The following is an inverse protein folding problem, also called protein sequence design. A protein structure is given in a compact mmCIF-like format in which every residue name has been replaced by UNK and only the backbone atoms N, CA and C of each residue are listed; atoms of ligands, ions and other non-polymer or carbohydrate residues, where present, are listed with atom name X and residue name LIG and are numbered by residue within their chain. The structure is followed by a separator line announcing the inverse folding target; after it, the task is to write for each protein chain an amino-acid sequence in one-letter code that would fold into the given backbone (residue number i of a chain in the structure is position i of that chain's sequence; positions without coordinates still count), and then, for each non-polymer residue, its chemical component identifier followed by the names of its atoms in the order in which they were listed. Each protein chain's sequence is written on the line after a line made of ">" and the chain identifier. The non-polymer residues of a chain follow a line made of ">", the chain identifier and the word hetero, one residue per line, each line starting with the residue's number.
data_IF_733475274574
#
_entry.id   IF_733475274574
#
_cell.length_a   1.000
_cell.length_b   1.000
_cell.length_c   1.000
_cell.angle_alpha   90.00
_cell.angle_beta   90.00
_cell.angle_gamma   90.00
#
_symmetry.space_group_name_H-M   'P 1'
#
loop_
_entity.id
_entity.type
_entity.pdbx_description
1 polymer ?
#
# COMPACT_ATOMS: atom_id res chain seq x y z
N UNK A 1 -6.50 -24.68 -5.74
CA UNK A 1 -5.63 -24.05 -6.27
C UNK A 1 -5.76 -22.16 -4.94
N UNK A 2 -4.40 -22.47 -3.88
CA UNK A 2 -4.46 -21.35 -3.72
C UNK A 2 -4.20 -19.19 -4.05
N UNK A 3 -5.51 -19.11 -3.69
CA UNK A 3 -5.18 -17.76 -4.22
C UNK A 3 -4.19 -17.27 -3.41
N UNK A 4 -3.35 -16.52 -3.73
CA UNK A 4 -2.35 -15.62 -3.25
C UNK A 4 -2.53 -14.72 -2.63
N UNK A 5 -2.82 -14.34 -0.75
CA UNK A 5 -3.48 -13.44 -0.68
C UNK A 5 -2.91 -12.55 -0.77
N UNK A 6 -3.20 -10.97 -1.33
CA UNK A 6 -2.96 -9.43 -1.43
C UNK A 6 -1.68 -10.07 -0.36
N UNK A 7 -0.45 -9.10 -0.80
CA UNK A 7 0.30 -8.57 0.26
C UNK A 7 0.55 -7.03 0.74
N UNK A 8 -0.66 -6.71 0.73
CA UNK A 8 -1.41 -5.62 1.62
C UNK A 8 -2.97 -5.49 1.74
N UNK A 9 -3.55 -4.90 2.65
CA UNK A 9 -4.73 -4.51 3.04
C UNK A 9 -5.24 -3.74 3.17
N UNK A 10 -6.49 -3.03 2.15
CA UNK A 10 -6.47 -1.17 2.84
C UNK A 10 -7.71 -1.75 3.42
N UNK A 11 -8.12 -1.16 4.74
CA UNK A 11 -9.68 -1.29 5.69
C UNK A 11 -9.90 0.23 5.79
N UNK A 12 -11.36 0.42 5.04
CA UNK A 12 -11.84 1.80 4.90
C UNK A 12 -12.28 1.61 6.26
N UNK A 13 -12.32 2.68 6.98
CA UNK A 13 -12.62 3.47 8.38
C UNK A 13 -13.47 4.63 8.04
N UNK A 14 -14.63 4.81 8.69
CA UNK A 14 -15.54 6.03 8.54
C UNK A 14 -14.87 7.28 8.72
N UNK A 15 -13.54 6.97 9.28
CA UNK A 15 -12.73 8.59 9.67
C UNK A 15 -11.40 8.53 8.70
N UNK A 16 -11.23 7.64 8.00
CA UNK A 16 -9.71 7.31 7.07
C UNK A 16 -9.31 6.15 6.77
N UNK A 17 -8.78 5.87 6.18
CA UNK A 17 -8.08 4.46 5.14
C UNK A 17 -6.86 4.12 6.31
N UNK A 18 -6.72 2.96 7.07
CA UNK A 18 -6.00 2.12 7.62
C UNK A 18 -5.15 1.18 6.11
N UNK A 19 -3.84 1.57 5.95
CA UNK A 19 -3.08 0.24 5.06
C UNK A 19 -2.49 -0.31 6.03
N UNK A 20 -2.64 -1.30 5.97
CA UNK A 20 -1.89 -2.97 6.21
C UNK A 20 -0.79 -3.48 4.96
N UNK A 21 0.15 -3.46 5.37
CA UNK A 21 1.52 -4.19 4.43
C UNK A 21 2.27 -4.62 5.38
N UNK A 22 2.53 -6.11 4.50
CA UNK A 22 3.15 -6.97 4.98
C UNK A 22 4.59 -6.62 4.73
N UNK A 23 5.17 -5.54 3.85
CA UNK A 23 6.40 -5.62 3.62
C UNK A 23 6.60 -4.21 3.98
N UNK A 24 7.78 -3.79 4.79
CA UNK A 24 8.58 -2.38 5.40
C UNK A 24 8.62 -1.78 3.83
N UNK A 25 8.74 -1.65 2.51
CA UNK A 25 9.10 -1.20 1.74
C UNK A 25 8.05 -0.95 0.57
N UNK A 26 6.68 -1.70 1.11
CA UNK A 26 5.63 -1.38 0.51
C UNK A 26 4.93 0.17 1.32
N UNK A 27 5.70 0.03 3.12
CA UNK A 27 5.14 1.39 3.25
C UNK A 27 5.57 2.65 3.17
N UNK A 28 7.17 1.97 2.93
CA UNK A 28 7.88 3.85 2.61
C UNK A 28 7.50 4.16 1.06
N UNK A 29 7.04 3.09 0.20
CA UNK A 29 6.15 3.77 -1.11
C UNK A 29 4.67 4.25 -0.93
N UNK A 30 4.06 4.07 -0.03
CA UNK A 30 2.82 4.38 0.35
C UNK A 30 2.99 5.86 1.43
N UNK A 31 4.03 5.56 2.08
CA UNK A 31 3.91 7.20 2.15
C UNK A 31 4.52 8.20 1.34
N UNK A 32 5.04 7.67 0.48
CA UNK A 32 5.73 8.28 -0.74
C UNK A 32 4.47 9.16 -1.28
N UNK A 33 3.82 8.41 -1.96
CA UNK A 33 2.07 8.17 -2.42
C UNK A 33 1.40 9.59 -1.95
N UNK A 34 1.74 9.53 -0.36
CA UNK A 34 0.80 10.10 0.72
C UNK A 34 1.70 11.27 0.73
N UNK A 35 2.95 11.52 0.97
CA UNK A 35 3.41 13.07 0.51
C UNK A 35 3.18 13.78 -0.90
N UNK A 36 3.73 12.83 -1.49
CA UNK A 36 3.26 13.58 -3.51
C UNK A 36 1.59 14.27 -3.55
N UNK A 37 0.58 13.27 -2.51
CA UNK A 37 -0.73 13.55 -3.20
C UNK A 37 -0.81 15.42 -1.90
N UNK A 38 -0.35 14.98 -1.24
CA UNK A 38 -0.23 16.04 0.25
C UNK A 38 -1.62 15.17 1.10
N UNK A 39 -1.53 14.07 0.91
CA UNK A 39 -2.76 13.26 2.21
C UNK A 39 -1.80 13.51 3.37
N UNK A 40 -2.88 13.64 4.47
CA UNK A 40 -2.58 13.44 6.23
C UNK A 40 -2.24 12.21 6.24
N UNK A 41 -1.12 11.41 6.70
CA UNK A 41 -1.24 10.34 7.31
C UNK A 41 -0.08 10.25 8.45
N UNK A 42 -0.87 8.72 9.35
CA UNK A 42 0.12 8.83 10.41
C UNK A 42 0.44 7.57 10.08
N UNK A 43 1.51 7.09 10.82
CA UNK A 43 2.04 5.88 10.91
C UNK A 43 1.60 5.37 12.21
N UNK A 44 0.83 4.28 11.88
CA UNK A 44 0.78 3.47 13.15
C UNK A 44 1.58 2.55 13.73
N UNK A 45 2.00 1.41 12.76
CA UNK A 45 3.56 0.30 13.13
C UNK A 45 4.06 0.13 11.39
N UNK A 46 5.30 -0.16 11.78
CA UNK A 46 5.76 -1.02 10.49
C UNK A 46 5.14 -1.19 9.46
N UNK A 47 4.03 -1.46 9.79
CA UNK A 47 3.11 -2.50 8.95
C UNK A 47 1.77 -1.82 8.41
N UNK A 48 1.59 -0.52 9.18
CA UNK A 48 0.41 0.20 9.38
C UNK A 48 0.34 1.59 9.17
N UNK A 49 -0.30 2.18 8.09
CA UNK A 49 -0.22 3.47 7.47
C UNK A 49 -1.60 4.01 7.95
N UNK A 50 -1.81 4.81 8.63
CA UNK A 50 -3.31 5.40 8.81
C UNK A 50 -3.54 6.76 7.91
N UNK A 51 -4.33 7.08 7.11
CA UNK A 51 -4.23 8.22 6.03
C UNK A 51 -5.91 8.45 6.22
N UNK A 52 -5.28 10.12 7.10
CA UNK A 52 -6.66 10.61 7.40
C UNK A 52 -7.03 11.64 6.19
N UNK A 53 -8.57 11.97 6.52
CA UNK A 53 -8.95 12.20 5.43
C UNK A 53 -9.22 12.41 3.88
N UNK A 54 -9.18 10.90 4.02
CA UNK A 54 -8.89 10.97 2.26
C UNK A 54 -10.01 10.40 1.66
N UNK A 55 -10.94 11.32 0.94
CA UNK A 55 -11.86 11.19 0.08
C UNK A 55 -12.33 10.62 -0.89
N UNK A 56 -10.56 10.15 -1.77
CA UNK A 56 -10.60 9.76 -3.03
C UNK A 56 -9.57 8.22 -2.59
N UNK A 57 -9.90 7.31 -3.21
CA UNK A 57 -9.45 5.95 -3.66
C UNK A 57 -7.86 6.29 -4.03
N UNK A 58 -7.32 5.83 -3.12
CA UNK A 58 -5.62 6.29 -2.66
C UNK A 58 -5.29 5.04 -2.43
N UNK A 59 -6.39 3.72 -2.25
CA UNK A 59 -5.92 2.61 -2.33
C UNK A 59 -5.80 2.12 -3.15
N UNK A 60 -6.36 1.94 -4.55
CA UNK A 60 -6.31 1.76 -5.38
C UNK A 60 -4.79 2.51 -6.45
N UNK A 61 -4.60 3.54 -6.39
CA UNK A 61 -3.37 4.23 -6.71
C UNK A 61 -2.01 3.73 -5.80
N UNK A 62 -2.20 3.40 -4.85
CA UNK A 62 -1.02 2.57 -3.92
C UNK A 62 -1.22 1.26 -4.04
N UNK A 63 -2.18 0.91 -4.29
CA UNK A 63 -1.82 -1.06 -5.09
C UNK A 63 -1.49 -1.27 -6.31
N UNK A 64 -2.13 -0.07 -7.31
CA UNK A 64 -1.65 -0.69 -8.22
C UNK A 64 -0.18 0.22 -8.66
N UNK A 65 0.59 0.85 -7.73
CA UNK A 65 1.97 1.31 -7.74
C UNK A 65 2.74 -0.02 -7.04
N UNK A 66 2.33 -0.14 -5.40
CA UNK A 66 3.04 -1.52 -5.22
C UNK A 66 2.56 -2.85 -6.07
N UNK A 67 1.85 -2.96 -6.94
CA UNK A 67 1.38 -4.32 -7.49
C UNK A 67 2.47 -3.88 -8.94
N UNK A 68 2.61 -2.57 -9.19
CA UNK A 68 3.48 -2.98 -10.57
C UNK A 68 5.05 -3.04 -9.83
N UNK A 69 5.35 -2.64 -8.01
CA UNK A 69 6.83 -2.85 -8.10
C UNK A 69 6.36 -4.31 -7.82
N UNK A 70 5.47 -5.42 -7.13
CA UNK A 70 5.84 -6.52 -6.76
C UNK A 70 5.36 -7.24 -8.21
N UNK A 71 5.65 -6.78 -9.00
CA UNK A 71 5.14 -7.59 -10.65
C UNK A 71 6.89 -7.56 -11.26
N UNK A 72 7.14 -6.21 -11.44
CA UNK A 72 8.60 -5.83 -11.95
C UNK A 72 9.37 -6.66 -11.32
N UNK A 73 9.49 -7.12 -9.78
CA UNK A 73 10.05 -7.79 -9.08
C UNK A 73 10.04 -9.49 -9.05
N UNK A 74 9.06 -9.75 -8.95
CA UNK A 74 8.84 -11.17 -9.74
C UNK A 74 9.17 -11.72 -11.42
N UNK A 75 8.85 -10.64 -12.37
CA UNK A 75 9.52 -10.87 -13.47
C UNK A 75 11.24 -11.55 -13.31
N UNK A 76 11.55 -10.15 -13.15
CA UNK A 76 13.34 -10.94 -12.34
C UNK A 76 13.40 -12.02 -11.64
N UNK A 77 12.59 -12.81 -11.29
CA UNK A 77 12.98 -13.84 -10.50
C UNK A 77 12.31 -15.42 -11.06
N UNK A 78 11.56 -15.63 -11.78
CA UNK A 78 11.60 -16.69 -12.99
C UNK A 78 12.59 -16.73 -14.39
N UNK A 79 13.81 -15.78 -14.78
CA UNK A 79 14.69 -15.51 -15.33
C UNK A 79 16.43 -15.75 -15.05
N UNK A 80 15.98 -17.12 -14.17
CA UNK A 80 16.96 -17.87 -13.52
C UNK A 80 16.90 -19.23 -14.00
#
# INVERSE_FOLDING_TARGET
>A
MSIEQPTHRCYEESSGMLFEVKEAHLLALARKIAKNKDIQYEEVDDRHLFLKNTEVNICAEVQAELDKYIYDKAKKQYYR
#
